data_IF_639806467330
#
_entry.id   IF_639806467330
#
_cell.length_a   1.000
_cell.length_b   1.000
_cell.length_c   1.000
_cell.angle_alpha   90.00
_cell.angle_beta   90.00
_cell.angle_gamma   90.00
#
_symmetry.space_group_name_H-M   'P 1'
#
loop_
_entity.id
_entity.type
_entity.pdbx_description
1 polymer ?
#
# COMPACT_ATOMS: atom_id res chain seq x y z
N UNK A 1 -41.55 -28.48 32.32
CA UNK A 1 -41.10 -27.53 30.47
C UNK A 1 -40.91 -29.01 29.61
N UNK A 2 -41.46 -28.97 29.17
CA UNK A 2 -41.43 -30.14 27.85
C UNK A 2 -40.73 -29.54 26.56
N UNK A 3 -39.54 -29.43 26.57
CA UNK A 3 -38.35 -29.17 25.70
C UNK A 3 -38.48 -29.48 24.72
N UNK A 4 -38.91 -30.64 23.83
CA UNK A 4 -39.37 -31.50 22.99
C UNK A 4 -40.49 -30.70 21.86
N UNK A 5 -41.22 -30.11 22.85
CA UNK A 5 -42.30 -28.98 22.10
C UNK A 5 -41.72 -28.13 21.01
N UNK A 6 -42.25 -28.46 19.62
CA UNK A 6 -41.94 -27.40 18.80
C UNK A 6 -42.27 -25.84 18.76
N UNK A 7 -42.91 -25.52 19.86
CA UNK A 7 -42.93 -24.13 20.20
C UNK A 7 -42.18 -23.63 21.15
N UNK A 8 -41.63 -24.27 22.05
CA UNK A 8 -40.81 -24.17 23.30
C UNK A 8 -39.30 -24.10 22.24
N UNK A 9 -38.99 -24.80 21.46
CA UNK A 9 -38.08 -24.43 20.66
C UNK A 9 -37.99 -23.39 19.65
N UNK A 10 -38.80 -22.67 19.18
CA UNK A 10 -38.86 -21.55 18.60
C UNK A 10 -38.55 -20.59 19.13
N UNK A 11 -39.76 -20.51 20.51
CA UNK A 11 -39.54 -19.14 21.41
C UNK A 11 -38.22 -18.95 21.91
N UNK A 12 -37.51 -20.13 22.25
CA UNK A 12 -35.73 -20.33 22.62
C UNK A 12 -35.23 -19.46 21.72
N UNK A 13 -35.13 -20.23 20.30
CA UNK A 13 -34.48 -19.62 19.71
C UNK A 13 -34.65 -18.22 18.79
N UNK A 14 -35.96 -17.76 19.20
CA UNK A 14 -36.12 -16.23 18.95
C UNK A 14 -35.64 -15.40 20.43
N UNK A 15 -35.94 -15.86 21.31
CA UNK A 15 -35.23 -15.13 21.92
C UNK A 15 -33.89 -15.26 22.29
N UNK A 16 -32.82 -16.47 22.06
CA UNK A 16 -32.07 -16.02 22.06
C UNK A 16 -31.40 -15.62 20.59
N UNK A 17 -31.96 -15.53 19.44
CA UNK A 17 -31.60 -14.65 18.15
C UNK A 17 -31.44 -13.29 18.51
N UNK A 18 -32.65 -12.63 19.40
CA UNK A 18 -32.58 -11.63 19.58
C UNK A 18 -31.46 -10.83 20.81
N UNK A 19 -31.65 -11.87 21.54
CA UNK A 19 -30.11 -11.41 22.57
C UNK A 19 -28.71 -11.29 22.03
N UNK A 20 -28.29 -12.22 21.23
CA UNK A 20 -27.30 -12.42 20.52
C UNK A 20 -27.03 -11.26 19.30
N UNK A 21 -28.42 -11.15 18.73
CA UNK A 21 -28.26 -9.78 17.75
C UNK A 21 -28.01 -8.51 18.30
N UNK A 22 -28.81 -8.22 19.64
CA UNK A 22 -28.69 -7.10 20.25
C UNK A 22 -27.10 -6.79 20.65
N UNK A 23 -26.55 -8.17 21.60
CA UNK A 23 -25.41 -7.70 21.69
C UNK A 23 -24.11 -7.58 20.87
N UNK A 24 -24.24 -8.40 19.49
CA UNK A 24 -23.65 -7.84 18.79
C UNK A 24 -23.21 -6.64 17.88
N UNK A 25 -24.65 -6.35 17.87
CA UNK A 25 -25.26 -4.99 17.18
C UNK A 25 -24.12 -3.52 17.92
N UNK A 26 -24.95 -3.89 19.28
CA UNK A 26 -24.08 -3.11 20.17
C UNK A 26 -22.70 -3.04 20.20
N UNK A 27 -21.68 -3.92 20.38
CA UNK A 27 -20.53 -4.30 19.90
C UNK A 27 -20.15 -3.64 19.15
N UNK A 28 -20.66 -4.03 18.26
CA UNK A 28 -20.45 -3.74 16.66
C UNK A 28 -20.06 -1.77 16.70
N UNK A 29 -21.04 -1.32 16.98
CA UNK A 29 -21.45 0.27 16.80
C UNK A 29 -20.97 0.47 17.46
N UNK A 30 -20.47 0.57 18.67
CA UNK A 30 -19.86 1.02 19.76
C UNK A 30 -18.31 0.95 19.76
N UNK A 31 -17.43 -0.32 19.14
CA UNK A 31 -15.90 -0.31 18.71
C UNK A 31 -15.74 0.60 17.51
N UNK A 32 -16.73 0.49 16.74
CA UNK A 32 -16.51 1.19 15.28
C UNK A 32 -15.91 2.51 15.22
N UNK A 33 -16.09 3.60 16.11
CA UNK A 33 -15.25 4.64 15.89
C UNK A 33 -13.64 4.39 16.10
N UNK A 34 -13.12 3.73 17.62
CA UNK A 34 -12.00 3.49 17.85
C UNK A 34 -11.14 2.33 16.99
N UNK A 35 -11.81 1.53 16.03
CA UNK A 35 -11.38 1.00 15.11
C UNK A 35 -10.99 1.48 14.18
N UNK A 36 -11.70 2.53 13.60
CA UNK A 36 -11.25 3.59 12.08
C UNK A 36 -10.36 4.16 12.89
N UNK A 37 -10.41 5.16 13.99
CA UNK A 37 -9.08 5.37 14.43
C UNK A 37 -7.88 4.77 14.22
N UNK A 38 -8.07 3.73 14.89
CA UNK A 38 -6.79 2.67 14.98
C UNK A 38 -6.48 2.44 13.27
N UNK A 39 -6.98 2.18 12.38
CA UNK A 39 -7.21 1.99 11.07
C UNK A 39 -6.27 3.10 10.29
N UNK A 40 -6.85 3.99 10.85
CA UNK A 40 -6.24 5.46 10.24
C UNK A 40 -4.66 5.93 11.04
N UNK A 41 -4.93 5.53 11.79
CA UNK A 41 -3.30 5.80 12.52
C UNK A 41 -2.44 4.35 11.98
N UNK A 42 -3.13 3.71 11.49
CA UNK A 42 -1.91 2.30 11.15
C UNK A 42 -1.90 2.92 9.54
N UNK A 43 -2.47 3.20 8.79
CA UNK A 43 -2.06 3.72 7.30
C UNK A 43 -1.67 4.92 7.59
N UNK A 44 -1.52 5.70 8.55
CA UNK A 44 -0.53 6.59 8.52
C UNK A 44 1.13 6.36 8.98
N UNK A 45 1.12 5.46 9.93
CA UNK A 45 2.90 4.34 10.27
C UNK A 45 3.12 4.19 8.93
N UNK A 46 1.92 3.29 7.89
CA UNK A 46 2.28 2.18 7.12
C UNK A 46 3.06 3.71 5.94
N UNK A 47 2.58 4.66 5.97
CA UNK A 47 2.83 5.83 4.65
C UNK A 47 4.24 5.84 5.85
N UNK A 48 4.58 6.04 7.06
CA UNK A 48 6.05 6.93 7.66
C UNK A 48 7.26 6.02 7.48
N UNK A 49 6.78 4.38 7.53
CA UNK A 49 7.49 3.57 7.79
C UNK A 49 8.26 3.55 6.67
N UNK A 50 7.54 3.83 5.27
CA UNK A 50 8.28 3.52 3.96
C UNK A 50 9.34 4.42 3.75
N UNK A 51 9.47 5.62 4.51
CA UNK A 51 10.28 7.08 4.35
C UNK A 51 11.20 6.78 5.56
N UNK A 52 11.71 5.89 6.59
CA UNK A 52 11.90 5.68 7.67
C UNK A 52 11.64 5.82 9.08
N UNK A 53 10.40 6.14 8.99
CA UNK A 53 9.75 6.84 10.42
C UNK A 53 9.17 5.84 10.67
N UNK A 54 9.53 5.03 12.08
CA UNK A 54 9.13 4.49 12.82
C UNK A 54 8.36 5.00 14.06
N UNK A 55 7.10 5.13 14.13
CA UNK A 55 6.07 6.24 15.49
C UNK A 55 5.15 4.76 16.23
N UNK A 56 4.82 5.78 17.23
CA UNK A 56 3.40 4.70 17.95
C UNK A 56 2.50 5.53 17.10
N UNK A 57 1.10 4.49 17.36
CA UNK A 57 -0.03 4.94 16.90
C UNK A 57 -0.07 6.22 17.69
N UNK A 58 0.21 6.81 18.29
CA UNK A 58 -0.62 7.52 19.20
C UNK A 58 0.30 9.27 19.00
N UNK A 59 1.59 8.93 18.11
CA UNK A 59 2.23 10.20 17.46
C UNK A 59 2.75 9.94 15.74
N UNK A 60 1.66 8.96 15.31
CA UNK A 60 1.32 8.47 13.89
C UNK A 60 0.49 10.26 13.10
N UNK A 61 -0.34 10.54 13.61
CA UNK A 61 -0.98 12.11 13.69
C UNK A 61 0.05 13.18 13.32
N UNK A 62 0.66 13.51 14.14
CA UNK A 62 1.54 14.30 14.30
C UNK A 62 2.70 14.26 13.70
N UNK A 63 3.42 13.00 13.18
CA UNK A 63 4.62 12.44 12.24
C UNK A 63 4.02 12.73 10.63
N UNK A 64 2.77 12.33 10.45
CA UNK A 64 2.26 12.31 9.34
C UNK A 64 2.45 13.53 8.85
N UNK A 65 1.53 14.73 9.71
CA UNK A 65 1.66 16.16 9.31
C UNK A 65 2.97 16.60 9.29
N UNK A 66 4.06 16.52 9.93
CA UNK A 66 5.24 17.05 10.12
C UNK A 66 6.14 16.62 8.57
N UNK A 67 6.18 14.78 7.88
CA UNK A 67 6.51 14.46 7.56
C UNK A 67 6.48 14.23 6.02
N UNK A 68 4.76 14.75 5.45
CA UNK A 68 3.91 14.39 4.53
C UNK A 68 3.88 15.61 4.14
N UNK A 69 4.36 16.39 2.89
CA UNK A 69 4.82 17.30 2.37
C UNK A 69 3.70 17.88 1.59
N UNK A 70 3.35 16.47 0.94
CA UNK A 70 1.83 17.13 -0.37
C UNK A 70 1.06 15.63 0.07
N UNK A 71 -0.13 15.82 -0.95
CA UNK A 71 -0.42 14.49 -0.84
C UNK A 71 -1.51 14.94 -2.25
N UNK A 72 -1.61 14.37 -3.11
CA UNK A 72 -2.63 14.52 -4.41
C UNK A 72 -3.12 13.28 -5.35
N UNK A 73 -4.07 13.41 -5.86
CA UNK A 73 -4.54 12.18 -6.59
C UNK A 73 -4.09 12.72 -7.99
N UNK A 74 -3.47 11.43 -8.99
CA UNK A 74 -4.04 11.62 -10.30
C UNK A 74 -4.58 10.50 -11.15
N UNK A 75 -5.13 10.67 -12.36
CA UNK A 75 -5.56 9.63 -12.99
C UNK A 75 -4.35 8.79 -13.65
N UNK A 76 -5.11 7.77 -14.67
CA UNK A 76 -3.99 7.23 -15.38
C UNK A 76 -3.17 7.66 -16.45
N UNK A 77 -3.58 9.37 -16.51
CA UNK A 77 -2.47 10.12 -17.80
C UNK A 77 -1.68 10.97 -16.86
N UNK A 78 -1.48 10.59 -15.47
CA UNK A 78 -0.46 11.23 -14.82
C UNK A 78 -0.87 12.88 -14.96
N UNK A 79 -2.12 13.35 -15.18
CA UNK A 79 -2.72 14.46 -14.63
C UNK A 79 -3.31 14.75 -13.44
N UNK A 80 -2.82 15.79 -12.27
CA UNK A 80 -3.94 15.69 -11.05
C UNK A 80 -4.72 16.22 -11.04
N UNK A 81 -5.50 15.57 -10.18
CA UNK A 81 -7.20 15.77 -9.55
C UNK A 81 -7.64 16.38 -8.81
N UNK A 82 -8.74 17.15 -8.71
CA UNK A 82 -8.88 17.65 -7.01
C UNK A 82 -9.43 16.19 -6.28
N UNK A 83 -9.45 16.35 -4.70
CA UNK A 83 -9.92 15.22 -4.11
C UNK A 83 -9.19 15.07 -2.69
N UNK A 84 -9.24 14.53 -2.08
CA UNK A 84 -8.30 13.62 -0.69
C UNK A 84 -7.48 12.21 -1.24
N UNK A 85 -6.32 12.14 -1.45
CA UNK A 85 -5.22 11.06 -1.28
C UNK A 85 -5.44 10.20 -0.59
N UNK A 86 -5.97 10.69 0.84
CA UNK A 86 -5.83 10.03 1.83
C UNK A 86 -6.78 9.33 2.05
N UNK A 87 -7.64 9.67 1.73
CA UNK A 87 -9.32 8.76 1.69
C UNK A 87 -9.89 8.00 0.22
N UNK A 88 -8.72 7.93 -0.71
CA UNK A 88 -8.95 7.26 -1.78
C UNK A 88 -9.38 5.55 -1.29
N UNK A 89 -10.03 4.74 -1.68
CA UNK A 89 -10.02 3.23 -0.96
C UNK A 89 -9.63 2.77 -2.34
N UNK A 90 -8.61 2.30 -2.39
CA UNK A 90 -8.44 1.01 -3.79
C UNK A 90 -8.87 0.01 -3.95
N UNK A 91 -9.71 -0.45 -2.72
CA UNK A 91 -10.31 -1.87 -2.75
C UNK A 91 -11.75 -1.32 -3.67
N UNK A 92 -12.12 -0.28 -3.93
CA UNK A 92 -13.27 0.09 -4.54
C UNK A 92 -12.48 0.72 -6.31
N UNK A 93 -11.15 1.48 -6.09
CA UNK A 93 -10.89 1.92 -7.37
C UNK A 93 -10.49 0.74 -8.34
N UNK A 94 -10.31 -0.31 -7.43
CA UNK A 94 -9.84 -1.58 -8.34
C UNK A 94 -10.65 -2.11 -9.05
N UNK A 95 -12.29 -1.82 -8.91
CA UNK A 95 -13.34 -2.70 -9.70
C UNK A 95 -14.00 -1.79 -10.70
N UNK A 96 -13.06 0.03 -10.81
CA UNK A 96 -13.20 0.60 -12.17
C UNK A 96 -12.48 0.16 -12.89
N UNK A 97 -12.77 0.74 -14.22
CA UNK A 97 -11.91 0.75 -15.52
C UNK A 97 -10.52 1.47 -15.26
N UNK A 98 -9.88 1.50 -15.86
CA UNK A 98 -8.62 2.07 -15.35
C UNK A 98 -8.22 3.15 -16.00
N UNK A 99 -9.06 4.06 -16.83
CA UNK A 99 -9.07 5.38 -17.31
C UNK A 99 -10.41 6.66 -16.18
N UNK A 100 -10.85 5.77 -15.30
CA UNK A 100 -11.91 5.83 -14.05
C UNK A 100 -11.23 6.13 -12.58
N UNK A 101 -9.95 5.27 -12.46
CA UNK A 101 -9.15 4.83 -11.17
C UNK A 101 -8.58 6.25 -10.76
N UNK A 102 -8.74 6.78 -9.26
CA UNK A 102 -7.89 7.67 -8.51
C UNK A 102 -6.85 6.66 -8.19
N UNK A 103 -5.86 7.36 -8.12
CA UNK A 103 -4.01 7.14 -8.09
C UNK A 103 -3.66 7.70 -7.05
N UNK A 104 -3.64 7.71 -6.06
CA UNK A 104 -3.10 8.67 -4.58
C UNK A 104 -1.52 8.52 -5.11
N UNK A 105 -1.00 9.93 -4.58
CA UNK A 105 0.45 9.81 -4.38
C UNK A 105 0.69 10.91 -3.41
N UNK A 106 1.55 10.93 -2.43
CA UNK A 106 2.35 11.29 -1.20
C UNK A 106 3.35 11.81 -1.60
N UNK A 107 4.32 12.76 -1.04
CA UNK A 107 5.29 13.61 -1.41
C UNK A 107 6.09 13.24 0.28
N UNK A 108 7.53 13.21 0.59
CA UNK A 108 8.19 13.36 1.87
C UNK A 108 9.06 13.80 1.61
N UNK A 109 9.83 14.99 2.02
CA UNK A 109 11.48 14.55 1.76
C UNK A 109 12.28 14.42 3.49
N UNK A 110 13.14 13.41 3.03
CA UNK A 110 14.15 12.90 4.41
C UNK A 110 15.14 13.15 3.63
N UNK A 111 16.58 13.58 4.98
CA UNK A 111 18.01 13.72 4.05
C UNK A 111 17.97 15.13 3.34
N UNK A 112 16.68 15.72 2.24
CA UNK A 112 17.02 16.70 1.32
C UNK A 112 16.76 16.33 0.24
N UNK A 113 16.12 14.76 0.31
CA UNK A 113 15.76 13.91 -0.93
C UNK A 113 14.46 13.84 -0.99
N UNK A 114 13.97 13.89 -1.63
CA UNK A 114 12.48 14.12 -2.10
C UNK A 114 11.79 12.77 -2.72
N UNK A 115 10.79 11.84 -1.67
CA UNK A 115 10.55 10.46 -1.99
C UNK A 115 9.10 11.06 -1.93
N UNK A 116 8.57 9.91 -2.80
CA UNK A 116 6.99 9.46 -3.45
C UNK A 116 6.46 8.27 -3.12
N UNK A 117 5.48 8.42 -2.40
CA UNK A 117 4.94 7.13 -1.79
C UNK A 117 3.31 6.76 -2.37
N UNK A 118 3.44 5.55 -2.86
CA UNK A 118 2.45 5.03 -3.58
C UNK A 118 1.63 3.91 -2.71
N UNK A 119 0.50 4.03 -3.06
CA UNK A 119 -0.60 3.15 -1.96
C UNK A 119 -1.07 1.86 -2.95
N UNK A 120 -0.31 1.00 -3.12
CA UNK A 120 -0.75 -0.82 -3.13
C UNK A 120 -1.91 -1.28 -2.60
N UNK A 121 -1.84 -1.98 -3.74
CA UNK A 121 -3.42 -3.11 -3.60
C UNK A 121 -3.25 -4.17 -4.00
N UNK A 122 -4.05 -5.23 -4.03
CA UNK A 122 -4.34 -6.36 -4.89
C UNK A 122 -4.65 -7.65 -4.26
N UNK A 123 -4.79 -9.03 -4.52
CA UNK A 123 -5.20 -9.87 -4.43
C UNK A 123 -3.90 -10.76 -3.84
N UNK A 124 -4.09 -11.64 -2.58
CA UNK A 124 -2.90 -13.24 -2.25
C UNK A 124 -4.00 -14.04 -2.31
N UNK A 125 -3.72 -15.42 -1.45
CA UNK A 125 -4.53 -16.62 -1.63
C UNK A 125 -5.75 -16.15 -1.08
N UNK A 126 -5.68 -15.62 0.12
CA UNK A 126 -7.28 -15.73 1.31
C UNK A 126 -8.00 -14.92 0.85
N UNK A 127 -7.35 -13.64 0.58
CA UNK A 127 -8.20 -11.97 0.31
C UNK A 127 -7.15 -10.87 0.10
N UNK A 128 -7.43 -9.63 -0.16
CA UNK A 128 -6.38 -8.58 -0.66
C UNK A 128 -5.13 -8.60 0.37
N UNK A 129 -4.13 -8.15 -0.07
CA UNK A 129 -2.99 -7.86 0.51
C UNK A 129 -2.94 -5.89 -0.08
N UNK A 130 -1.78 -5.11 0.66
CA UNK A 130 -1.71 -4.14 0.45
C UNK A 130 -0.75 -3.64 1.07
N UNK A 131 -0.23 -2.51 0.71
CA UNK A 131 0.69 -1.77 0.92
C UNK A 131 1.37 -0.38 0.59
N UNK A 132 2.22 -0.10 0.59
CA UNK A 132 2.72 1.32 -0.04
C UNK A 132 4.66 0.95 -0.22
N UNK A 133 4.64 1.75 -1.53
CA UNK A 133 6.23 1.79 -1.62
C UNK A 133 6.50 3.56 -2.33
N UNK A 134 7.30 3.56 -1.60
CA UNK A 134 8.36 4.71 -1.77
C UNK A 134 9.32 4.42 -3.14
N UNK A 135 9.22 5.94 -3.51
CA UNK A 135 10.51 5.69 -5.22
C UNK A 135 11.03 7.24 -4.23
N UNK A 136 12.50 7.14 -4.92
CA UNK A 136 13.42 8.19 -5.05
C UNK A 136 12.74 9.43 -5.94
N UNK A 137 13.50 10.55 -6.54
CA UNK A 137 13.03 11.51 -7.13
C UNK A 137 13.46 11.00 -8.51
N UNK A 138 14.55 10.11 -9.10
CA UNK A 138 14.72 9.42 -10.11
C UNK A 138 13.22 8.28 -10.91
N UNK A 139 12.52 8.80 -10.00
CA UNK A 139 11.07 7.16 -10.14
C UNK A 139 11.59 6.14 -10.50
N UNK A 140 12.65 5.97 -9.96
CA UNK A 140 12.95 4.27 -9.98
C UNK A 140 13.54 3.34 -9.20
N UNK A 141 14.48 3.58 -8.48
CA UNK A 141 14.86 3.09 -6.87
C UNK A 141 14.09 3.43 -6.31
N UNK A 142 13.43 2.53 -5.59
CA UNK A 142 12.77 2.20 -4.24
C UNK A 142 13.47 2.85 -2.84
N UNK A 143 12.78 3.53 -2.49
CA UNK A 143 13.54 3.87 -0.79
C UNK A 143 12.63 2.83 0.50
N UNK A 144 11.73 2.31 0.39
CA UNK A 144 10.77 1.93 0.97
C UNK A 144 9.79 1.07 0.93
N UNK A 145 9.35 -0.06 1.28
CA UNK A 145 8.22 -0.81 0.99
C UNK A 145 7.44 -1.62 2.39
N UNK A 146 6.30 -1.56 2.60
CA UNK A 146 5.47 -1.87 3.65
C UNK A 146 4.45 -2.50 3.29
N UNK A 147 3.96 -3.63 3.40
CA UNK A 147 2.92 -4.57 2.51
C UNK A 147 2.22 -5.16 4.11
N UNK A 148 0.92 -5.42 3.88
CA UNK A 148 0.06 -6.51 4.82
C UNK A 148 -1.12 -6.74 3.92
N UNK A 149 -1.66 -7.53 5.05
CA UNK A 149 -2.98 -8.66 4.59
C UNK A 149 -3.86 -8.61 5.14
N UNK A 150 -5.34 -8.81 4.56
CA UNK A 150 -6.22 -9.14 5.39
C UNK A 150 -6.61 -10.84 6.21
N UNK A 151 -5.71 -11.80 5.77
CA UNK A 151 -6.39 -13.02 6.05
C UNK A 151 -5.11 -14.11 5.23
N UNK A 152 -4.04 -13.75 5.39
CA UNK A 152 -3.39 -14.70 4.70
C UNK A 152 -2.72 -15.20 6.02
N UNK A 153 -1.96 -16.43 5.73
CA UNK A 153 -1.71 -18.01 6.68
C UNK A 153 -0.62 -16.98 7.41
N UNK A 154 -0.37 -17.09 8.67
CA UNK A 154 0.82 -17.01 9.66
C UNK A 154 1.70 -17.89 8.96
N UNK A 155 3.23 -17.78 9.34
CA UNK A 155 4.16 -18.74 8.58
C UNK A 155 4.23 -19.18 7.54
N UNK A 156 3.41 -18.43 6.35
CA UNK A 156 3.53 -18.37 5.02
C UNK A 156 2.80 -17.08 4.46
N UNK A 157 1.78 -16.96 3.61
CA UNK A 157 1.73 -15.57 3.05
C UNK A 157 1.66 -14.18 3.64
N UNK A 158 1.75 -14.46 5.23
CA UNK A 158 1.42 -13.24 6.06
C UNK A 158 2.81 -12.80 6.16
N UNK A 159 4.14 -13.46 5.57
CA UNK A 159 5.14 -13.26 6.34
C UNK A 159 5.79 -11.78 5.23
N UNK A 160 4.21 -11.51 4.51
CA UNK A 160 5.19 -9.98 3.60
C UNK A 160 4.71 -8.64 4.32
N UNK A 161 4.07 -9.06 6.11
CA UNK A 161 3.85 -8.23 6.54
C UNK A 161 5.18 -7.71 7.86
N UNK A 162 6.25 -8.67 7.72
CA UNK A 162 7.58 -8.83 8.32
C UNK A 162 9.11 -7.87 7.09
N UNK A 163 9.41 -7.29 8.50
CA UNK A 163 10.43 -6.27 8.42
C UNK A 163 11.68 -7.52 7.42
N UNK A 164 11.76 -8.69 7.70
CA UNK A 164 12.95 -9.51 6.31
C UNK A 164 12.25 -9.32 5.46
N UNK A 165 11.38 -9.50 5.00
CA UNK A 165 10.59 -9.80 3.62
C UNK A 165 10.50 -8.14 2.99
N UNK A 166 10.16 -6.85 3.32
CA UNK A 166 10.07 -5.67 3.19
C UNK A 166 11.52 -4.98 2.57
N UNK A 167 12.44 -5.31 3.60
CA UNK A 167 14.11 -4.31 3.59
C UNK A 167 14.76 -4.80 2.68
N UNK A 168 14.55 -5.90 1.72
CA UNK A 168 15.11 -5.92 0.55
C UNK A 168 14.65 -5.12 -0.45
N UNK A 169 13.65 -4.94 -0.57
CA UNK A 169 12.79 -4.16 -1.55
C UNK A 169 13.06 -2.70 -2.03
N UNK A 170 14.27 -2.22 -0.37
CA UNK A 170 15.04 -0.75 -0.54
C UNK A 170 16.09 -0.60 -1.61
N UNK A 171 16.32 0.10 -2.86
CA UNK A 171 17.66 0.10 -3.37
C UNK A 171 17.19 -0.80 -4.52
N UNK A 172 16.23 -1.31 -4.94
CA UNK A 172 15.62 -2.02 -5.70
C UNK A 172 15.32 -0.85 -7.05
N UNK A 173 15.18 -1.54 -8.28
CA UNK A 173 14.93 -0.40 -9.06
C UNK A 173 13.47 -1.22 -10.11
N UNK A 174 13.16 -0.55 -10.36
CA UNK A 174 11.28 -0.82 -10.93
C UNK A 174 11.29 -0.61 -12.54
N UNK A 175 12.49 -0.08 -13.64
CA UNK A 175 12.75 0.00 -14.45
C UNK A 175 14.34 -0.71 -14.96
N UNK A 176 14.25 -1.32 -16.07
CA UNK A 176 15.08 -1.73 -16.65
C UNK A 176 15.71 -0.87 -17.89
N UNK A 177 16.51 -0.03 -17.95
CA UNK A 177 16.61 1.17 -18.80
C UNK A 177 15.23 1.97 -18.92
N UNK A 178 14.41 1.96 -19.95
CA UNK A 178 13.14 2.86 -20.26
C UNK A 178 11.96 1.70 -19.88
N UNK A 179 12.25 0.54 -20.14
CA UNK A 179 11.00 -0.62 -20.17
C UNK A 179 10.74 -0.44 -18.23
N UNK A 180 9.34 -0.35 -18.03
CA UNK A 180 8.86 -0.63 -16.89
C UNK A 180 8.88 -2.54 -16.31
N UNK A 181 9.39 -2.56 -15.71
CA UNK A 181 9.67 -4.45 -15.13
C UNK A 181 9.53 -4.97 -14.09
N UNK A 182 9.02 -3.63 -13.13
CA UNK A 182 8.40 -4.20 -11.89
C UNK A 182 9.45 -5.03 -10.74
N UNK A 183 8.70 -5.49 -10.04
CA UNK A 183 9.97 -5.85 -8.80
C UNK A 183 9.19 -7.71 -8.82
N UNK A 184 9.66 -8.79 -9.35
CA UNK A 184 9.19 -9.94 -8.80
C UNK A 184 9.46 -10.22 -7.38
N UNK A 185 8.63 -11.62 -7.31
CA UNK A 185 8.92 -12.26 -5.86
C UNK A 185 9.57 -13.51 -6.33
N UNK A 186 10.59 -13.74 -6.35
CA UNK A 186 10.78 -15.47 -6.77
C UNK A 186 11.24 -16.76 -5.65
N UNK A 187 10.56 -17.38 -6.13
CA UNK A 187 10.78 -18.93 -5.42
C UNK A 187 12.00 -19.21 -5.23
N UNK A 188 12.71 -19.35 -3.88
CA UNK A 188 13.61 -20.15 -4.00
C UNK A 188 14.98 -19.66 -3.61
N UNK A 189 15.01 -17.87 -3.70
CA UNK A 189 16.24 -16.87 -3.58
C UNK A 189 16.01 -15.89 -4.80
N UNK A 190 16.00 -14.62 -4.48
CA UNK A 190 16.52 -13.57 -5.73
C UNK A 190 18.13 -13.69 -6.14
N UNK A 191 18.23 -13.86 -6.93
CA UNK A 191 19.92 -13.55 -7.23
C UNK A 191 20.64 -12.75 -6.66
N UNK A 192 21.78 -12.48 -6.07
CA UNK A 192 22.72 -11.57 -5.11
C UNK A 192 22.32 -10.00 -5.83
N UNK A 193 22.04 -10.04 -7.07
CA UNK A 193 22.94 -9.24 -7.99
C UNK A 193 21.63 -8.52 -9.24
N UNK A 194 20.12 -9.08 -8.66
CA UNK A 194 18.98 -9.07 -9.61
C UNK A 194 18.45 -7.65 -8.53
N UNK A 195 18.52 -6.79 -9.38
CA UNK A 195 17.92 -5.52 -8.74
C UNK A 195 16.41 -5.19 -8.97
N UNK A 196 15.94 -6.04 -9.96
CA UNK A 196 13.89 -6.12 -10.19
C UNK A 196 13.46 -7.68 -9.82
N UNK A 197 14.34 -8.12 -8.84
CA UNK A 197 13.80 -9.13 -7.62
C UNK A 197 14.17 -9.59 -6.44
N UNK A 198 13.28 -9.88 -5.52
CA UNK A 198 12.99 -10.52 -3.91
C UNK A 198 13.04 -11.55 -4.03
N UNK A 199 13.36 -12.65 -2.91
CA UNK A 199 13.16 -13.37 -2.32
C UNK A 199 11.31 -14.00 -1.84
N UNK A 200 11.03 -14.57 -2.39
CA UNK A 200 9.49 -15.18 -2.27
C UNK A 200 9.29 -16.11 -0.91
N UNK A 201 8.12 -16.07 -0.42
CA UNK A 201 7.76 -16.85 0.87
C UNK A 201 7.58 -18.16 0.65
N UNK A 202 8.18 -19.07 1.37
CA UNK A 202 8.33 -20.32 1.36
C UNK A 202 6.91 -20.91 1.86
N UNK A 203 6.49 -21.93 0.78
CA UNK A 203 5.25 -22.11 1.17
C UNK A 203 3.94 -21.46 1.06
N UNK A 204 4.76 -19.95 0.85
CA UNK A 204 3.59 -18.82 0.60
C UNK A 204 3.41 -18.63 -1.33
N UNK A 205 3.52 -19.60 -2.10
CA UNK A 205 4.20 -18.87 -3.59
C UNK A 205 3.06 -18.01 -4.19
N UNK A 206 1.07 -18.40 -3.69
CA UNK A 206 0.26 -17.56 -4.23
C UNK A 206 0.43 -15.76 -3.88
N UNK A 207 0.34 -16.24 -2.36
CA UNK A 207 0.98 -14.57 -2.18
C UNK A 207 1.72 -14.02 -2.60
N UNK A 208 2.96 -14.19 -2.90
CA UNK A 208 3.98 -14.16 -3.16
C UNK A 208 4.09 -13.43 -4.78
N UNK A 209 3.44 -14.37 -5.69
CA UNK A 209 3.20 -14.00 -7.08
C UNK A 209 2.01 -13.24 -6.95
N UNK A 210 0.89 -13.15 -6.16
CA UNK A 210 -0.35 -12.05 -6.43
C UNK A 210 0.64 -10.62 -5.82
N UNK A 211 1.64 -10.93 -4.68
CA UNK A 211 2.21 -9.22 -4.43
C UNK A 211 3.24 -8.58 -6.16
N UNK A 212 3.67 -9.66 -6.65
CA UNK A 212 4.19 -9.48 -7.56
C UNK A 212 3.43 -8.56 -9.21
N UNK A 213 2.37 -9.45 -8.76
CA UNK A 213 1.02 -9.40 -9.60
C UNK A 213 0.49 -7.96 -9.28
N UNK A 214 0.57 -7.43 -8.36
CA UNK A 214 -0.12 -6.28 -8.03
C UNK A 214 1.34 -4.87 -7.65
N UNK A 215 2.22 -5.32 -7.99
CA UNK A 215 3.20 -4.24 -7.85
C UNK A 215 3.50 -3.99 -9.50
N UNK A 216 3.24 -4.92 -10.42
CA UNK A 216 3.72 -4.84 -11.94
C UNK A 216 2.39 -4.06 -11.93
N UNK A 217 1.33 -4.39 -12.06
CA UNK A 217 -0.53 -3.90 -12.22
C UNK A 217 -0.25 -2.04 -11.66
N UNK A 218 -0.09 -1.98 -10.36
CA UNK A 218 0.02 -0.34 -10.14
C UNK A 218 0.79 0.05 -10.39
N UNK A 219 2.20 0.04 -10.69
CA UNK A 219 3.48 0.45 -11.69
C UNK A 219 3.03 0.94 -12.42
N UNK A 220 2.31 0.17 -13.92
CA UNK A 220 1.98 0.03 -14.81
C UNK A 220 0.56 1.94 -14.96
N UNK A 221 -0.21 1.49 -13.96
CA UNK A 221 -1.07 2.41 -13.92
C UNK A 221 -0.54 4.14 -13.46
N UNK A 222 0.87 3.99 -13.17
CA UNK A 222 1.38 4.94 -12.22
C UNK A 222 2.60 5.28 -13.77
N UNK A 223 2.61 4.65 -14.61
CA UNK A 223 4.09 4.68 -15.53
C UNK A 223 3.61 5.75 -15.84
N UNK A 224 2.11 6.94 -16.74
CA UNK A 224 2.65 7.95 -17.46
C UNK A 224 3.31 9.24 -16.44
N UNK A 225 2.81 9.00 -15.14
CA UNK A 225 3.01 10.01 -13.94
C UNK A 225 4.77 9.76 -13.60
N UNK A 226 5.28 8.29 -13.88
CA UNK A 226 6.81 8.43 -13.80
C UNK A 226 7.32 9.14 -14.81
N UNK A 227 6.86 9.04 -16.14
CA UNK A 227 7.53 9.32 -17.28
C UNK A 227 7.38 10.77 -17.21
N UNK A 228 6.61 11.44 -16.79
CA UNK A 228 6.14 13.13 -16.82
C UNK A 228 7.70 13.75 -15.74
N UNK A 229 7.32 12.73 -14.72
CA UNK A 229 8.53 13.37 -13.17
C UNK A 229 9.76 13.23 -13.98
N UNK A 230 10.31 12.01 -14.45
CA UNK A 230 11.68 11.72 -15.32
C UNK A 230 12.01 12.85 -16.19
N UNK A 231 10.76 13.51 -17.30
CA UNK A 231 11.06 14.33 -18.01
C UNK A 231 11.33 15.54 -17.45
N UNK A 232 10.25 16.07 -16.64
CA UNK A 232 10.73 17.42 -15.66
C UNK A 232 12.11 17.40 -15.06
N UNK A 233 12.74 16.45 -14.63
CA UNK A 233 13.92 16.08 -14.02
C UNK A 233 14.81 16.42 -15.00
N UNK A 234 15.31 15.84 -16.01
CA UNK A 234 16.40 15.48 -16.76
C UNK A 234 15.99 17.14 -17.67
N UNK A 235 14.75 18.09 -17.78
CA UNK A 235 14.90 19.38 -18.23
C UNK A 235 15.28 20.44 -16.88
N UNK A 236 15.17 20.01 -15.67
CA UNK A 236 15.68 20.78 -14.53
C UNK A 236 17.42 20.79 -14.81
N UNK A 237 17.32 19.59 -14.99
CA UNK A 237 19.42 19.58 -15.03
C UNK A 237 20.12 19.88 -16.26
N UNK A 238 19.42 19.96 -17.52
CA UNK A 238 19.76 20.03 -18.88
C UNK A 238 19.94 22.10 -18.55
N UNK A 239 18.82 22.85 -17.85
CA UNK A 239 18.66 24.28 -17.35
C UNK A 239 19.79 24.49 -16.51
N UNK A 240 20.07 23.74 -15.46
CA UNK A 240 21.40 24.06 -14.66
C UNK A 240 22.76 24.11 -14.89
N UNK A 241 22.83 22.89 -16.18
CA UNK A 241 23.78 22.94 -16.50
C UNK A 241 24.09 24.27 -17.69
N UNK A 242 23.32 24.14 -18.31
CA UNK A 242 23.73 26.21 -19.12
C UNK A 242 23.82 26.97 -18.37
N UNK A 243 23.66 26.81 -17.03
CA UNK A 243 23.52 28.49 -16.18
C UNK A 243 25.26 28.31 -15.91
N UNK A 244 25.45 27.41 -15.70
CA UNK A 244 27.03 27.03 -14.46
C UNK A 244 28.00 26.96 -15.99
N UNK A 245 27.50 26.51 -17.47
CA UNK A 245 28.74 26.62 -18.79
C UNK A 245 28.61 28.05 -19.01
N UNK A 246 28.26 29.37 -18.28
CA UNK A 246 28.29 30.48 -18.84
C UNK A 246 28.78 31.59 -17.59
N UNK A 247 29.61 31.09 -16.88
CA UNK A 247 30.71 31.74 -15.75
C UNK A 247 32.17 31.62 -16.16
#
# INVERSE_FOLDING_TARGET
MDVNKNSYTFTFAAIMVILVATLLSTAAISLKPFQSKNVEAEKKQNILSTVGINVSREEAASSYEKNIIDSYIINNKGKKLDGDAFNVDLGIELRKPADQQLLPVFESIQNGKKLYILPMRGKGLWGPIWGFIALKDDMNTISGAVFDHKAETPGLGAEISLDWFQEPFIGKTIFEGNNLVSINVVKGGAPIDDMHSVDGISGGTITSDGLADMLAERFEQYLPFFNKKKSQMKELLSKSEIVDGNL
#
